data_IF_312525681713
#
_entry.id   IF_312525681713
#
_cell.length_a   1.000
_cell.length_b   1.000
_cell.length_c   1.000
_cell.angle_alpha   90.00
_cell.angle_beta   90.00
_cell.angle_gamma   90.00
#
_symmetry.space_group_name_H-M   'P 1'
#
loop_
_entity.id
_entity.type
_entity.pdbx_description
1 polymer ?
#
# COMPACT_ATOMS: atom_id res chain seq x y z
N UNK A 1 -12.59 46.81 9.38
CA UNK A 1 -13.05 46.21 7.95
C UNK A 1 -12.96 44.58 8.45
N UNK A 2 -13.95 43.94 8.41
CA UNK A 2 -14.20 42.43 8.49
C UNK A 2 -13.75 41.62 7.26
N UNK A 3 -12.84 41.00 6.95
CA UNK A 3 -12.66 40.65 5.88
C UNK A 3 -13.51 38.91 6.32
N UNK A 4 -15.10 38.64 5.46
CA UNK A 4 -15.47 37.34 5.61
C UNK A 4 -14.61 36.05 4.88
N UNK A 5 -14.29 35.15 5.78
CA UNK A 5 -13.85 33.93 5.54
C UNK A 5 -14.95 33.34 5.08
N UNK A 6 -14.77 33.42 3.44
CA UNK A 6 -15.62 32.36 2.49
C UNK A 6 -14.71 31.29 2.96
N UNK A 7 -15.70 30.30 3.39
CA UNK A 7 -15.91 28.72 3.75
C UNK A 7 -15.40 28.07 2.00
N UNK A 8 -14.24 27.70 2.42
CA UNK A 8 -13.97 26.66 0.82
C UNK A 8 -14.59 25.61 1.22
N UNK A 9 -15.59 24.47 0.71
CA UNK A 9 -15.89 23.65 0.95
C UNK A 9 -15.45 22.92 -0.22
N UNK A 10 -13.93 23.14 -0.14
CA UNK A 10 -13.10 21.71 -0.83
C UNK A 10 -12.85 21.08 -0.76
N UNK A 11 -13.69 19.78 -1.46
CA UNK A 11 -13.09 18.71 -1.38
C UNK A 11 -12.95 17.34 -0.52
N UNK A 12 -13.85 17.66 0.58
CA UNK A 12 -14.36 15.80 0.61
C UNK A 12 -14.32 14.82 -0.24
N UNK A 13 -13.02 14.77 -0.49
CA UNK A 13 -12.89 13.79 -1.76
C UNK A 13 -12.81 12.68 -1.71
N UNK A 14 -13.60 11.81 -2.35
CA UNK A 14 -14.01 10.17 -2.71
C UNK A 14 -13.43 9.90 -2.42
N UNK A 15 -12.76 9.56 -1.00
CA UNK A 15 -12.40 8.24 -0.41
C UNK A 15 -12.48 7.07 -0.11
N UNK A 16 -13.65 6.92 0.20
CA UNK A 16 -14.31 5.49 0.55
C UNK A 16 -14.72 5.12 -0.68
N UNK A 17 -14.52 5.56 -2.16
CA UNK A 17 -15.03 4.88 -3.21
C UNK A 17 -13.39 4.79 -4.23
N UNK A 18 -12.54 5.88 -3.78
CA UNK A 18 -11.22 4.91 -4.37
C UNK A 18 -10.82 3.85 -3.08
N UNK A 19 -10.84 3.67 -1.83
CA UNK A 19 -10.23 2.84 -1.28
C UNK A 19 -11.36 1.49 -1.90
N UNK A 20 -12.94 1.25 -2.45
CA UNK A 20 -13.32 0.36 -2.44
C UNK A 20 -12.71 0.10 -4.09
N UNK A 21 -12.61 1.06 -4.66
CA UNK A 21 -12.15 0.63 -5.96
C UNK A 21 -10.45 -0.20 -5.94
N UNK A 22 -10.00 0.12 -4.92
CA UNK A 22 -8.30 -0.67 -4.60
C UNK A 22 -8.73 -1.51 -4.20
N UNK A 23 -9.81 -1.89 -3.27
CA UNK A 23 -9.64 -3.00 -2.92
C UNK A 23 -10.55 -3.95 -3.49
N UNK A 24 -11.06 -4.04 -4.57
CA UNK A 24 -11.42 -4.55 -5.48
C UNK A 24 -10.33 -5.32 -6.59
N UNK A 25 -9.59 -4.47 -7.05
CA UNK A 25 -8.24 -4.14 -8.27
C UNK A 25 -7.52 -5.66 -7.03
N UNK A 26 -6.95 -5.10 -5.87
CA UNK A 26 -6.15 -6.03 -5.01
C UNK A 26 -6.97 -7.44 -5.61
N UNK A 27 -8.28 -7.48 -5.00
CA UNK A 27 -8.53 -9.07 -5.04
C UNK A 27 -8.66 -9.70 -6.26
N UNK A 28 -8.39 -8.54 -7.81
CA UNK A 28 -8.42 -9.41 -9.15
C UNK A 28 -7.24 -9.49 -9.36
N UNK A 29 -5.96 -9.29 -8.92
CA UNK A 29 -4.97 -8.59 -9.63
C UNK A 29 -3.64 -9.91 -9.09
N UNK A 30 -3.67 -10.37 -7.73
CA UNK A 30 -2.76 -11.46 -6.44
C UNK A 30 -1.86 -12.13 -7.92
N UNK A 31 -2.40 -12.54 -9.08
CA UNK A 31 -1.30 -13.40 -9.76
C UNK A 31 -0.36 -12.73 -10.96
N UNK A 32 -0.99 -11.79 -11.47
CA UNK A 32 0.02 -11.07 -12.69
C UNK A 32 0.52 -9.93 -12.56
N UNK A 33 0.54 -9.19 -11.20
CA UNK A 33 1.15 -7.66 -11.01
C UNK A 33 0.07 -6.80 -10.71
N UNK A 34 0.26 -5.54 -9.89
CA UNK A 34 -0.78 -4.92 -9.53
C UNK A 34 -1.14 -4.13 -10.89
N UNK A 35 -2.25 -4.45 -11.71
CA UNK A 35 -3.12 -3.42 -12.38
C UNK A 35 -4.41 -3.35 -11.46
N UNK A 36 -4.36 -1.84 -11.44
CA UNK A 36 -5.68 -1.58 -10.92
C UNK A 36 -6.73 -1.51 -11.86
N UNK A 37 -7.32 -2.70 -12.51
CA UNK A 37 -8.29 -2.63 -13.15
C UNK A 37 -9.33 -2.10 -12.85
N UNK A 38 -10.29 -0.99 -12.82
CA UNK A 38 -11.74 -1.13 -12.66
C UNK A 38 -12.24 -0.59 -14.12
N UNK A 39 -13.43 -0.96 -14.63
CA UNK A 39 -14.02 -0.66 -15.55
C UNK A 39 -14.58 0.66 -15.96
N UNK A 40 -14.16 1.56 -14.94
CA UNK A 40 -14.20 3.46 -15.59
C UNK A 40 -13.34 4.04 -14.77
N UNK A 41 -12.51 3.56 -13.92
CA UNK A 41 -11.46 4.47 -13.08
C UNK A 41 -9.76 3.66 -12.99
N UNK A 42 -9.51 2.72 -13.54
CA UNK A 42 -8.27 1.90 -13.30
C UNK A 42 -7.11 3.29 -13.50
N UNK A 43 -6.09 2.72 -12.98
CA UNK A 43 -4.79 3.06 -12.89
C UNK A 43 -3.97 2.23 -13.30
N UNK A 44 -2.50 2.32 -14.05
CA UNK A 44 -1.75 1.46 -14.38
C UNK A 44 -0.66 2.08 -13.30
N UNK A 45 -0.14 0.71 -12.93
CA UNK A 45 1.12 0.95 -12.19
C UNK A 45 2.07 0.32 -12.51
N UNK A 46 3.41 0.65 -12.47
CA UNK A 46 4.20 0.04 -12.67
C UNK A 46 5.16 -0.17 -11.70
N UNK A 47 6.33 -1.62 -11.33
CA UNK A 47 7.01 -1.59 -10.32
C UNK A 47 8.31 -1.13 -10.66
N UNK A 48 8.79 -0.66 -9.41
CA UNK A 48 10.18 0.45 -9.79
C UNK A 48 11.13 -0.30 -8.84
N UNK A 49 10.79 -0.61 -7.61
CA UNK A 49 11.70 -1.16 -6.82
C UNK A 49 11.11 -2.28 -5.70
N UNK A 50 11.72 -2.81 -5.64
CA UNK A 50 11.18 -4.06 -4.55
C UNK A 50 12.49 -4.63 -3.77
N UNK A 51 11.91 -4.99 -2.33
CA UNK A 51 12.88 -5.77 -1.20
C UNK A 51 11.99 -6.86 -0.92
N UNK A 52 13.00 -8.25 -1.02
CA UNK A 52 12.31 -9.51 -0.45
C UNK A 52 13.51 -9.66 0.54
N UNK A 53 13.11 -10.46 1.67
CA UNK A 53 14.56 -10.55 3.12
C UNK A 53 14.63 -11.66 2.40
N UNK A 54 15.94 -11.66 2.77
CA UNK A 54 16.77 -13.13 2.36
C UNK A 54 17.04 -14.70 3.15
N UNK A 55 16.52 -14.14 4.58
CA UNK A 55 15.98 -15.61 5.16
C UNK A 55 14.67 -16.14 4.73
N UNK A 56 13.65 -15.90 3.76
CA UNK A 56 12.54 -16.69 3.27
C UNK A 56 13.54 -18.20 2.76
N UNK A 57 14.52 -18.24 2.20
CA UNK A 57 14.99 -19.17 1.51
C UNK A 57 15.27 -20.48 2.21
N UNK A 58 14.77 -20.80 3.17
CA UNK A 58 15.42 -22.00 3.74
C UNK A 58 14.51 -22.90 5.31
N UNK A 59 13.62 -21.89 5.65
CA UNK A 59 12.78 -22.85 6.65
C UNK A 59 11.82 -22.43 7.28
N UNK A 60 10.92 -21.99 6.31
CA UNK A 60 9.62 -22.42 6.73
C UNK A 60 9.11 -22.73 5.67
N UNK A 61 8.08 -24.22 5.99
CA UNK A 61 7.47 -25.17 5.41
C UNK A 61 6.14 -24.36 4.50
N UNK A 62 6.37 -23.78 3.49
CA UNK A 62 5.56 -22.91 2.44
C UNK A 62 4.59 -22.68 3.27
N UNK A 63 3.79 -22.28 3.82
CA UNK A 63 2.49 -21.78 4.34
C UNK A 63 1.48 -21.82 3.39
N UNK A 64 0.55 -23.13 2.61
CA UNK A 64 -0.12 -22.64 1.81
C UNK A 64 -0.59 -21.45 1.28
N UNK A 65 -1.03 -21.32 -0.12
CA UNK A 65 -0.70 -19.95 -0.74
C UNK A 65 -1.74 -19.06 -0.48
N UNK A 66 -2.83 -19.42 0.92
CA UNK A 66 -3.77 -19.42 1.24
C UNK A 66 -4.33 -18.07 2.62
N UNK A 67 -2.97 -17.96 2.84
CA UNK A 67 -2.57 -17.29 4.14
C UNK A 67 -1.94 -15.96 4.02
N UNK A 68 -2.15 -15.17 2.79
CA UNK A 68 -1.40 -13.67 3.04
C UNK A 68 -2.09 -12.56 3.35
N UNK A 69 -1.52 -11.81 3.79
CA UNK A 69 -2.30 -9.97 3.94
C UNK A 69 -1.11 -9.07 3.25
N UNK A 70 -2.04 -7.99 3.74
CA UNK A 70 -1.07 -7.16 2.71
C UNK A 70 -1.39 -5.63 3.50
N UNK A 71 -0.51 -4.95 3.45
CA UNK A 71 -0.25 -3.50 3.50
C UNK A 71 -0.31 -2.90 2.58
N UNK A 72 -1.18 -2.14 1.78
CA UNK A 72 -1.01 -1.23 1.30
C UNK A 72 -0.91 0.57 1.59
N UNK A 73 0.12 1.30 1.19
CA UNK A 73 0.34 2.72 1.05
C UNK A 73 0.51 3.18 0.07
N UNK A 74 -0.36 4.48 -0.02
CA UNK A 74 -0.93 5.14 -1.41
C UNK A 74 -0.24 6.60 -0.97
N UNK A 75 0.69 7.29 -2.44
CA UNK A 75 1.00 8.63 -1.97
C UNK A 75 0.29 9.70 -3.12
N UNK A 76 -0.34 10.47 -2.80
CA UNK A 76 -0.41 11.83 -3.93
C UNK A 76 0.62 12.51 -4.62
N UNK A 77 0.88 12.79 -5.27
CA UNK A 77 2.04 14.04 -5.73
C UNK A 77 1.21 15.50 -5.79
N UNK A 78 2.08 17.07 -5.41
CA UNK A 78 1.32 17.80 -6.16
C UNK A 78 1.52 18.40 -7.90
N UNK A 79 2.62 17.22 -8.43
CA UNK A 79 2.74 17.71 -9.59
C UNK A 79 2.79 15.96 -10.32
N UNK A 80 2.69 15.90 -11.44
CA UNK A 80 2.41 14.50 -12.42
C UNK A 80 4.22 14.30 -12.20
N UNK A 81 5.32 14.64 -11.96
CA UNK A 81 6.59 14.35 -12.45
C UNK A 81 7.15 13.16 -11.93
N UNK A 82 7.63 12.67 -12.79
CA UNK A 82 8.50 11.42 -12.49
C UNK A 82 9.66 12.08 -11.69
N UNK A 83 9.62 11.77 -10.82
CA UNK A 83 10.96 12.44 -9.95
C UNK A 83 12.40 11.17 -9.36
N UNK A 84 13.70 11.03 -10.45
CA UNK A 84 14.47 10.21 -9.71
C UNK A 84 14.87 10.16 -8.22
N UNK A 85 15.10 11.35 -7.55
CA UNK A 85 15.02 11.41 -6.18
C UNK A 85 14.18 10.81 -5.22
N UNK A 86 12.94 11.12 -5.75
CA UNK A 86 12.11 10.29 -4.58
C UNK A 86 12.14 8.91 -5.17
N UNK A 87 12.10 8.88 -6.15
CA UNK A 87 12.77 7.04 -6.50
C UNK A 87 13.67 6.29 -5.57
N UNK A 88 14.87 7.27 -5.85
CA UNK A 88 15.54 6.83 -5.31
C UNK A 88 15.47 6.80 -3.26
N UNK A 89 15.09 7.62 -2.77
CA UNK A 89 15.00 7.79 -1.42
C UNK A 89 13.93 6.95 -0.70
N UNK A 90 13.00 6.03 -2.30
CA UNK A 90 11.80 5.40 -1.61
C UNK A 90 11.32 4.57 0.02
N UNK A 91 12.64 4.25 0.52
CA UNK A 91 12.46 3.42 2.04
C UNK A 91 12.28 4.24 3.07
N UNK A 92 12.86 5.58 3.07
CA UNK A 92 12.42 6.22 3.90
C UNK A 92 11.03 7.28 3.67
N UNK A 93 10.96 7.89 2.81
CA UNK A 93 9.95 8.77 2.37
C UNK A 93 8.35 7.90 2.53
N UNK A 94 8.40 6.52 1.88
CA UNK A 94 7.38 5.50 2.45
C UNK A 94 7.06 5.00 3.67
N UNK A 95 8.41 5.24 4.04
CA UNK A 95 8.12 4.03 5.82
C UNK A 95 8.52 2.55 5.35
N UNK A 96 9.07 2.15 4.07
CA UNK A 96 8.81 0.83 3.14
C UNK A 96 10.11 0.29 4.68
N UNK A 97 11.57 0.97 4.87
CA UNK A 97 13.08 1.07 5.88
C UNK A 97 12.51 0.55 7.58
N UNK A 98 10.88 1.53 7.85
CA UNK A 98 10.72 1.09 9.18
C UNK A 98 9.59 -0.65 9.16
N UNK A 99 9.08 -0.58 7.83
CA UNK A 99 8.46 -1.79 7.64
C UNK A 99 9.51 -2.72 7.82
N UNK A 100 10.35 -2.77 6.85
CA UNK A 100 11.44 -4.00 6.86
C UNK A 100 11.86 -4.11 7.95
N UNK A 101 12.38 -3.24 8.91
CA UNK A 101 12.63 -2.93 10.19
C UNK A 101 11.90 -3.51 11.56
N UNK A 102 10.90 -3.26 11.52
CA UNK A 102 10.32 -3.71 12.57
C UNK A 102 8.92 -3.92 12.62
N UNK A 103 8.90 -4.42 11.51
CA UNK A 103 7.42 -5.64 11.36
C UNK A 103 7.40 -6.83 12.08
N UNK A 104 6.80 -7.55 12.72
CA UNK A 104 6.64 -8.54 13.30
C UNK A 104 7.30 -10.12 12.63
N UNK A 105 8.42 -10.67 13.27
CA UNK A 105 8.50 -11.75 12.35
C UNK A 105 7.59 -12.88 11.88
N UNK A 106 6.85 -13.09 13.03
CA UNK A 106 5.53 -13.83 13.08
C UNK A 106 4.25 -13.86 11.97
N UNK A 107 4.36 -12.16 11.86
CA UNK A 107 3.48 -11.80 9.91
C UNK A 107 4.46 -12.11 9.03
N UNK A 108 5.85 -12.52 8.59
CA UNK A 108 5.99 -13.18 7.85
C UNK A 108 6.35 -12.62 6.61
N UNK A 109 7.05 -11.31 6.59
CA UNK A 109 7.33 -10.55 5.96
C UNK A 109 7.89 -10.87 4.56
N UNK A 110 7.28 -11.31 3.46
CA UNK A 110 7.71 -12.16 2.43
C UNK A 110 8.32 -10.91 0.84
N UNK A 111 7.40 -9.49 0.82
CA UNK A 111 8.21 -8.90 -0.36
C UNK A 111 7.67 -7.33 0.17
N UNK A 112 8.44 -6.29 -0.16
CA UNK A 112 7.87 -4.81 -0.01
C UNK A 112 8.01 -4.30 -1.56
N UNK A 113 7.09 -4.27 -2.13
CA UNK A 113 7.55 -3.64 -3.78
C UNK A 113 6.33 -2.38 -3.85
N UNK A 114 7.72 -1.43 -4.76
CA UNK A 114 6.94 0.24 -4.88
C UNK A 114 6.66 0.40 -6.28
N UNK A 115 5.33 0.80 -6.09
CA UNK A 115 5.19 1.23 -7.56
C UNK A 115 4.93 2.59 -7.95
N UNK A 116 5.07 2.50 -9.27
CA UNK A 116 4.86 4.40 -9.85
C UNK A 116 3.66 4.31 -10.77
N UNK A 117 2.98 5.20 -10.84
CA UNK A 117 1.68 5.24 -11.70
C UNK A 117 1.79 5.56 -12.81
N UNK A 118 1.48 4.42 -13.75
CA UNK A 118 1.90 5.60 -15.93
C UNK A 118 0.95 6.27 -16.05
N UNK A 119 -0.40 5.77 -15.99
CA UNK A 119 -1.70 6.21 -16.28
C UNK A 119 -2.92 5.57 -15.63
N UNK A 120 -3.79 6.86 -15.67
CA UNK A 120 -4.14 7.98 -16.38
C UNK A 120 -3.22 9.05 -15.52
N UNK A 121 -2.89 10.08 -16.09
CA UNK A 121 -2.60 10.99 -15.61
C UNK A 121 -3.34 12.34 -14.87
N UNK A 122 -3.28 12.22 -13.83
CA UNK A 122 -4.69 12.62 -12.69
C UNK A 122 -4.32 12.45 -11.30
N UNK A 123 -4.41 14.21 -10.53
CA UNK A 123 -4.13 14.51 -9.33
C UNK A 123 -4.62 13.71 -8.34
N UNK A 124 -5.95 13.15 -8.66
CA UNK A 124 -6.73 12.46 -8.14
C UNK A 124 -6.87 11.22 -7.54
N UNK A 125 -5.47 10.13 -8.05
CA UNK A 125 -5.30 9.45 -7.65
C UNK A 125 -3.79 8.63 -6.94
N UNK A 126 -3.55 8.38 -6.32
CA UNK A 126 -1.92 7.95 -6.10
C UNK A 126 -0.85 7.86 -7.15
N UNK A 127 -0.37 8.79 -6.77
CA UNK A 127 1.52 8.64 -7.85
C UNK A 127 1.85 7.10 -7.46
N UNK A 128 1.96 6.99 -6.28
CA UNK A 128 3.22 6.50 -6.04
C UNK A 128 2.37 5.22 -5.06
N UNK A 129 2.40 3.61 -4.87
CA UNK A 129 2.07 3.12 -4.05
C UNK A 129 3.10 1.94 -3.26
N UNK A 130 3.02 1.49 -2.58
CA UNK A 130 3.82 0.25 -1.41
C UNK A 130 2.96 -0.71 -0.91
N UNK A 131 3.10 -1.62 -1.48
CA UNK A 131 2.86 -3.13 -1.30
C UNK A 131 3.47 -4.13 -0.24
N UNK A 132 3.35 -4.30 1.00
CA UNK A 132 3.53 -4.91 1.67
C UNK A 132 3.15 -6.71 1.68
N UNK A 133 3.49 -7.51 1.35
CA UNK A 133 3.20 -8.67 1.27
C UNK A 133 3.73 -9.54 2.82
N UNK A 134 2.73 -10.28 3.65
CA UNK A 134 2.90 -11.36 4.54
C UNK A 134 2.09 -12.37 4.47
N UNK A 135 3.31 -13.55 4.55
CA UNK A 135 2.96 -15.27 4.18
C UNK A 135 2.04 -15.61 5.35
N UNK A 136 2.05 -15.41 6.66
CA UNK A 136 2.07 -15.78 7.99
C UNK A 136 0.44 -15.39 8.53
N UNK A 137 -0.20 -15.09 7.86
CA UNK A 137 -1.49 -14.48 8.26
C UNK A 137 -2.51 -15.56 8.73
N UNK A 138 -2.26 -16.53 9.21
CA UNK A 138 -3.01 -17.41 9.53
C UNK A 138 -3.94 -17.87 10.52
N UNK A 139 -3.98 -16.65 11.38
CA UNK A 139 -5.11 -16.77 12.57
C UNK A 139 -5.99 -15.35 12.93
N UNK A 140 -6.61 -15.03 13.57
CA UNK A 140 -7.71 -13.71 14.05
C UNK A 140 -6.59 -12.84 15.10
N UNK A 141 -5.46 -13.69 15.77
CA UNK A 141 -4.60 -12.85 16.59
C UNK A 141 -3.49 -12.41 15.34
N UNK A 142 -2.99 -12.61 14.32
CA UNK A 142 -1.92 -12.19 13.61
C UNK A 142 -2.64 -11.45 12.82
N UNK A 143 -3.87 -11.40 12.40
CA UNK A 143 -4.52 -10.38 11.74
C UNK A 143 -4.74 -9.28 12.31
N UNK A 144 -4.73 -9.15 13.66
CA UNK A 144 -5.19 -8.23 14.65
C UNK A 144 -3.37 -7.73 14.78
N UNK A 145 -2.85 -8.38 14.94
CA UNK A 145 -1.45 -7.99 15.23
C UNK A 145 -0.96 -7.03 14.17
N UNK A 146 -1.09 -7.88 12.46
CA UNK A 146 -0.86 -6.85 11.14
C UNK A 146 -1.68 -5.37 11.10
N UNK A 147 -3.12 -5.68 11.77
CA UNK A 147 -3.55 -4.12 12.13
C UNK A 147 -3.16 -3.56 12.86
N UNK A 148 -3.16 -3.69 13.65
CA UNK A 148 -1.60 -3.09 14.95
C UNK A 148 -0.94 -2.07 14.69
N UNK A 149 -0.06 -2.86 14.01
CA UNK A 149 1.19 -2.22 13.19
C UNK A 149 1.24 -1.14 12.36
N UNK A 150 -0.18 -1.73 11.25
CA UNK A 150 -0.18 -0.76 10.22
C UNK A 150 -1.22 0.45 10.58
N UNK A 151 -1.94 0.26 11.88
CA UNK A 151 -2.41 1.39 12.78
C UNK A 151 -1.28 2.82 12.95
N UNK A 152 -0.02 1.72 13.96
CA UNK A 152 0.64 2.74 14.72
C UNK A 152 1.36 3.30 12.88
N UNK A 153 1.78 2.63 12.43
CA UNK A 153 2.69 3.03 11.15
C UNK A 153 1.90 4.40 10.84
N UNK A 154 0.68 4.41 10.41
CA UNK A 154 -0.17 5.86 10.06
C UNK A 154 0.34 6.66 11.08
N UNK A 155 -0.50 6.60 12.32
CA UNK A 155 0.13 7.29 13.46
C UNK A 155 1.57 8.07 13.66
N UNK A 156 2.42 7.36 13.63
CA UNK A 156 3.54 7.92 13.78
C UNK A 156 4.43 8.40 12.54
N UNK A 157 4.17 8.17 11.48
CA UNK A 157 4.91 8.24 9.98
C UNK A 157 4.61 9.54 9.01
N UNK A 158 3.00 9.55 9.30
CA UNK A 158 2.02 10.43 8.32
C UNK A 158 2.14 10.44 6.90
N UNK A 159 2.75 9.57 6.25
CA UNK A 159 3.14 9.47 5.17
C UNK A 159 2.00 8.38 4.37
N UNK A 160 1.47 9.16 3.92
CA UNK A 160 0.19 8.26 2.96
C UNK A 160 -1.39 7.71 3.53
N UNK A 161 -1.70 7.15 2.43
CA UNK A 161 -3.25 6.34 2.57
C UNK A 161 -2.27 4.60 3.29
N UNK A 162 -2.99 4.42 4.30
CA UNK A 162 -2.84 2.99 4.85
C UNK A 162 -3.75 1.87 4.45
N UNK A 163 -3.85 0.81 4.48
CA UNK A 163 -4.98 -0.02 3.88
C UNK A 163 -4.43 -1.38 4.34
N UNK A 164 -5.27 -2.37 4.98
CA UNK A 164 -4.83 -3.76 5.17
C UNK A 164 -5.84 -4.46 4.62
N UNK A 165 -5.44 -5.79 4.14
CA UNK A 165 -6.36 -6.92 3.42
C UNK A 165 -5.49 -8.34 4.35
N UNK A 166 -6.50 -9.34 4.31
CA UNK A 166 -5.94 -10.40 4.50
C UNK A 166 -6.79 -11.34 3.55
N UNK A 167 -5.99 -12.29 2.45
CA UNK A 167 -7.18 -13.23 1.79
C UNK A 167 -7.45 -14.21 2.77
N UNK A 168 -8.60 -14.63 3.06
CA UNK A 168 -9.51 -15.91 3.37
C UNK A 168 -10.04 -16.46 2.24
N UNK A 169 -10.21 -17.21 1.86
CA UNK A 169 -11.41 -17.92 1.19
C UNK A 169 -11.89 -18.80 1.99
N UNK A 170 -13.14 -18.47 2.14
CA UNK A 170 -14.70 -19.16 2.98
C UNK A 170 -14.57 -20.77 1.89
#
# INVERSE_FOLDING_TARGET
SFVTSTNSTEDKVNYKEQQTVLRKALRAHIPKGLLLETREKGGVYREVRCITPEDQLTSWSVPSPHHKGYIMLGFKSLDNSFNKVMVDSWKDWTGARYIYMYLPDELGLSKITFYHREAPDSLDMFMYIVLVECNCITTPERQMLLLDFAQRMRVERMSGYVSVYAESLS
#
